data_IF_078922527731
#
_entry.id   IF_078922527731
#
_cell.length_a   1.000
_cell.length_b   1.000
_cell.length_c   1.000
_cell.angle_alpha   90.00
_cell.angle_beta   90.00
_cell.angle_gamma   90.00
#
_symmetry.space_group_name_H-M   'P 1'
#
loop_
_entity.id
_entity.type
_entity.pdbx_description
1 polymer ?
#
# COMPACT_ATOMS: atom_id res chain seq x y z
N UNK A 1 10.59 -27.15 1.65
CA UNK A 1 11.12 -25.90 0.58
C UNK A 1 9.78 -24.90 0.15
N UNK A 2 9.61 -23.54 0.88
CA UNK A 2 9.20 -22.64 0.82
C UNK A 2 8.89 -22.20 -0.77
N UNK A 3 8.46 -22.64 -1.98
CA UNK A 3 8.57 -22.21 -3.48
C UNK A 3 8.89 -20.93 -3.17
N UNK A 4 9.75 -20.35 -3.89
CA UNK A 4 9.80 -19.06 -3.99
C UNK A 4 8.48 -18.41 -5.17
N UNK A 5 8.06 -17.85 -4.31
CA UNK A 5 6.71 -17.06 -4.49
C UNK A 5 7.08 -16.65 -5.67
N UNK A 6 6.31 -16.59 -6.80
CA UNK A 6 6.78 -15.42 -8.26
C UNK A 6 6.01 -13.95 -8.10
N UNK A 7 5.32 -13.47 -7.31
CA UNK A 7 4.69 -12.22 -7.33
C UNK A 7 5.50 -11.77 -5.47
N UNK A 8 6.02 -10.94 -6.24
CA UNK A 8 6.26 -9.74 -5.27
C UNK A 8 6.07 -8.86 -4.97
N UNK A 9 4.70 -8.50 -4.98
CA UNK A 9 4.01 -6.92 -5.24
C UNK A 9 2.20 -7.40 -4.46
N UNK A 10 2.11 -6.40 -3.85
CA UNK A 10 0.90 -6.04 -3.29
C UNK A 10 0.17 -4.86 -3.59
N UNK A 11 -1.33 -4.79 -4.35
CA UNK A 11 -2.07 -4.15 -4.16
C UNK A 11 -2.75 -3.77 -3.08
N UNK A 12 -3.26 -2.80 -2.29
CA UNK A 12 -4.23 -2.79 -1.89
C UNK A 12 -5.28 -1.85 -1.97
N UNK A 13 -6.63 -2.18 -1.88
CA UNK A 13 -7.73 -1.67 -2.58
C UNK A 13 -8.83 -0.54 -2.03
N UNK A 14 -8.94 0.27 -1.87
CA UNK A 14 -10.39 0.77 -1.27
C UNK A 14 -11.23 1.64 -2.19
N UNK A 15 -11.97 2.56 -1.46
CA UNK A 15 -13.51 3.41 -2.31
C UNK A 15 -12.45 4.47 -2.96
N UNK A 16 -11.75 5.51 -1.94
CA UNK A 16 -11.07 6.36 -2.98
C UNK A 16 -9.89 6.64 -2.74
N UNK A 17 -9.29 5.77 -2.15
CA UNK A 17 -8.05 5.91 -1.76
C UNK A 17 -7.37 7.10 -1.15
N UNK A 18 -8.16 7.56 0.36
CA UNK A 18 -7.16 8.77 0.39
C UNK A 18 -7.57 8.09 2.42
N UNK A 19 -7.52 7.28 2.85
CA UNK A 19 -7.07 6.64 4.28
C UNK A 19 -6.90 5.00 4.07
N UNK A 20 -7.59 4.51 4.08
CA UNK A 20 -7.25 2.80 4.86
C UNK A 20 -6.17 2.33 3.51
N UNK A 21 -6.82 2.64 1.81
CA UNK A 21 -5.64 1.79 1.24
C UNK A 21 -3.96 2.19 1.48
N UNK A 22 -3.94 4.14 1.55
CA UNK A 22 -2.60 4.95 2.02
C UNK A 22 -2.19 4.22 3.57
N UNK A 23 -2.94 3.69 4.36
CA UNK A 23 -2.80 3.71 5.31
C UNK A 23 -1.77 2.23 5.27
N UNK A 24 -2.41 1.34 4.76
CA UNK A 24 -1.89 -0.26 4.74
C UNK A 24 -0.90 -0.35 4.03
N UNK A 25 -0.87 0.49 3.07
CA UNK A 25 0.62 0.58 2.23
C UNK A 25 1.58 1.12 2.99
N UNK A 26 1.22 2.45 3.84
CA UNK A 26 2.51 2.42 4.57
C UNK A 26 2.91 1.87 5.38
N UNK A 27 2.36 1.35 5.90
CA UNK A 27 1.99 -0.06 7.41
C UNK A 27 3.40 -1.31 6.50
N UNK A 28 2.68 -1.96 5.59
CA UNK A 28 3.34 -2.80 4.86
C UNK A 28 4.44 -2.63 4.07
N UNK A 29 4.75 -1.17 3.82
CA UNK A 29 5.90 -0.81 3.35
C UNK A 29 6.88 -0.74 4.45
N UNK A 30 6.74 -0.29 5.53
CA UNK A 30 7.34 0.23 6.75
C UNK A 30 7.78 -1.11 7.40
N UNK A 31 7.22 -2.40 7.21
CA UNK A 31 7.41 -4.23 7.78
C UNK A 31 8.36 -4.54 6.94
N UNK A 32 7.96 -4.19 5.57
CA UNK A 32 8.80 -5.28 4.45
C UNK A 32 10.37 -4.53 4.48
N UNK A 33 10.09 -2.60 4.76
CA UNK A 33 11.75 -2.85 4.89
C UNK A 33 12.53 -2.97 5.98
N UNK A 34 11.95 -3.27 7.22
CA UNK A 34 12.66 -3.59 8.48
C UNK A 34 12.50 -4.83 8.71
N UNK A 35 12.11 -5.68 7.45
CA UNK A 35 12.82 -7.24 7.71
C UNK A 35 13.26 -7.40 6.51
N UNK A 36 13.73 -6.54 5.52
CA UNK A 36 14.58 -6.65 4.19
C UNK A 36 14.04 -7.59 3.17
N UNK A 37 12.23 -7.14 2.69
CA UNK A 37 11.36 -8.07 2.28
C UNK A 37 11.78 -7.64 1.49
N UNK A 38 12.27 -8.23 -0.26
CA UNK A 38 11.75 -7.83 -1.43
C UNK A 38 10.12 -7.39 -1.90
N UNK A 39 9.61 -6.84 -1.22
CA UNK A 39 8.20 -6.69 -1.47
C UNK A 39 7.51 -5.13 -1.94
N UNK A 40 6.98 -4.79 -3.20
CA UNK A 40 6.91 -4.20 -3.81
C UNK A 40 4.87 -3.79 -3.04
N UNK A 41 4.51 -2.67 -2.14
CA UNK A 41 3.43 -2.24 -1.43
C UNK A 41 2.97 -0.65 -2.43
N UNK A 42 2.07 -1.57 -2.99
CA UNK A 42 0.91 -0.29 -4.11
C UNK A 42 -0.39 0.22 -3.32
N UNK A 43 -1.43 1.05 -3.24
CA UNK A 43 -2.57 1.54 -3.23
C UNK A 43 -3.19 1.93 -4.36
N UNK A 44 -4.28 1.76 -4.35
CA UNK A 44 -5.56 2.47 -5.33
C UNK A 44 -6.83 2.67 -4.95
N UNK A 45 -7.87 3.43 -5.78
CA UNK A 45 -9.15 3.77 -5.27
C UNK A 45 -10.23 2.78 -6.44
N UNK A 46 -10.90 1.97 -6.21
CA UNK A 46 -12.08 1.77 -7.02
C UNK A 46 -12.91 2.20 -7.51
N UNK A 47 -13.43 3.13 -6.67
CA UNK A 47 -14.37 4.58 -7.41
C UNK A 47 -13.90 5.30 -8.24
N UNK A 48 -15.11 5.78 -9.12
CA UNK A 48 -14.52 6.92 -10.47
C UNK A 48 -13.88 8.33 -9.64
N UNK A 49 -14.37 8.55 -8.79
CA UNK A 49 -13.54 9.48 -7.41
C UNK A 49 -12.31 9.11 -6.70
N UNK A 50 -11.89 8.12 -7.75
CA UNK A 50 -10.03 7.58 -6.56
C UNK A 50 -9.83 9.12 -6.92
N UNK A 51 -9.01 9.07 -5.47
CA UNK A 51 -7.79 10.33 -5.09
C UNK A 51 -6.64 10.16 -5.25
N UNK A 52 -6.24 9.27 -6.01
CA UNK A 52 -4.85 8.17 -6.01
C UNK A 52 -3.65 9.48 -5.80
N UNK A 53 -2.83 9.54 -5.15
CA UNK A 53 -1.80 10.04 -5.26
C UNK A 53 -2.06 11.50 -4.46
N UNK A 54 -3.64 12.18 -3.84
CA UNK A 54 -3.27 13.23 -3.69
C UNK A 54 -3.07 13.19 -1.97
N UNK A 55 -2.67 14.96 -1.89
CA UNK A 55 -1.73 15.32 -0.14
C UNK A 55 -2.57 14.65 0.63
N UNK A 56 -3.75 14.65 0.68
CA UNK A 56 -4.85 13.85 1.71
C UNK A 56 -4.41 12.46 2.38
N UNK A 57 -3.79 12.04 1.35
CA UNK A 57 -3.46 10.74 1.14
C UNK A 57 -1.95 10.24 1.41
N UNK A 58 -1.00 11.03 1.43
CA UNK A 58 -0.07 11.17 2.43
C UNK A 58 -0.07 11.29 3.66
N UNK A 59 -0.73 12.19 4.36
CA UNK A 59 -0.63 12.04 5.69
C UNK A 59 -1.29 10.88 6.54
N UNK A 60 -2.05 10.22 5.90
CA UNK A 60 -2.75 8.93 5.89
C UNK A 60 -1.26 7.55 5.93
N UNK A 61 -0.83 7.81 5.21
CA UNK A 61 0.91 6.73 4.48
C UNK A 61 1.68 7.58 5.69
N UNK A 62 2.22 8.40 6.28
CA UNK A 62 3.00 9.12 6.87
C UNK A 62 2.89 8.97 8.34
N UNK A 63 1.49 8.68 8.88
CA UNK A 63 0.71 7.81 10.34
C UNK A 63 1.69 6.59 10.66
N UNK A 64 1.84 5.94 9.78
CA UNK A 64 2.55 4.48 10.03
C UNK A 64 3.94 4.19 9.98
#
# INVERSE_FOLDING_TARGET
MVGNFPYKSILVVCSVNTARSPIAEGYLSHFSNLFSLDIKVNSCGISSNARDGMLISLDAKLVM
#
